data_IF_541586001362
#
_entry.id   IF_541586001362
#
_cell.length_a   1.000
_cell.length_b   1.000
_cell.length_c   1.000
_cell.angle_alpha   90.00
_cell.angle_beta   90.00
_cell.angle_gamma   90.00
#
_symmetry.space_group_name_H-M   'P 1'
#
loop_
_entity.id
_entity.type
_entity.pdbx_description
1 polymer ?
#
# COMPACT_ATOMS: atom_id res chain seq x y z
N UNK A 1 1.63 5.00 13.01
CA UNK A 1 3.45 5.37 13.77
C UNK A 1 3.84 4.99 12.77
N UNK A 2 5.02 5.55 12.40
CA UNK A 2 6.02 5.56 11.47
C UNK A 2 6.25 4.33 11.88
N UNK A 3 6.00 3.31 10.39
CA UNK A 3 6.53 1.38 10.59
C UNK A 3 7.98 1.66 10.16
N UNK A 4 8.70 2.38 9.63
CA UNK A 4 9.86 2.41 8.84
C UNK A 4 11.48 3.42 9.18
N UNK A 5 12.27 2.98 9.62
CA UNK A 5 13.26 3.72 9.57
C UNK A 5 13.67 4.97 8.91
N UNK A 6 14.23 6.38 8.67
CA UNK A 6 14.51 7.44 7.88
C UNK A 6 14.77 6.04 6.45
N UNK A 7 16.12 5.39 7.05
CA UNK A 7 17.30 4.88 5.81
C UNK A 7 16.43 3.64 5.02
N UNK A 8 15.97 3.03 6.09
CA UNK A 8 14.88 1.93 5.26
C UNK A 8 13.28 2.36 4.59
N UNK A 9 13.11 3.61 4.68
CA UNK A 9 12.03 4.47 3.94
C UNK A 9 12.72 5.22 2.46
N UNK A 10 14.14 5.60 2.34
CA UNK A 10 15.13 5.92 1.33
C UNK A 10 15.09 4.45 0.23
N UNK A 11 15.42 3.58 1.28
CA UNK A 11 15.45 2.43 0.24
C UNK A 11 14.58 1.65 -0.18
N UNK A 12 12.84 1.91 0.17
CA UNK A 12 11.83 1.31 -0.48
C UNK A 12 11.19 2.64 -1.28
N UNK A 13 11.75 3.86 -1.15
CA UNK A 13 11.65 5.03 -2.03
C UNK A 13 12.08 4.53 -3.28
N UNK A 14 13.51 4.56 -3.74
CA UNK A 14 14.19 3.97 -4.11
C UNK A 14 13.84 2.80 -5.05
N UNK A 15 13.27 1.86 -4.44
CA UNK A 15 12.62 0.70 -5.27
C UNK A 15 11.67 0.68 -5.61
N UNK A 16 10.48 1.49 -5.23
CA UNK A 16 9.83 1.73 -6.07
C UNK A 16 9.94 2.57 -6.87
N UNK A 17 10.69 3.27 -7.31
CA UNK A 17 11.07 4.39 -7.92
C UNK A 17 9.98 5.51 -7.38
N UNK A 18 9.92 6.29 -6.23
CA UNK A 18 9.30 7.63 -5.75
C UNK A 18 10.62 8.18 -4.76
N UNK A 19 10.02 9.51 -5.30
CA UNK A 19 10.92 10.49 -3.69
C UNK A 19 10.88 9.54 -2.45
N UNK A 20 11.44 9.93 -1.58
CA UNK A 20 11.53 9.37 -0.16
C UNK A 20 10.35 10.45 0.55
N UNK A 21 10.23 11.86 0.12
CA UNK A 21 9.54 12.70 0.90
C UNK A 21 8.19 11.97 0.56
N UNK A 22 7.52 12.06 -0.39
CA UNK A 22 6.59 11.18 -1.29
C UNK A 22 6.09 10.43 -0.94
N UNK A 23 6.89 8.90 -0.01
CA UNK A 23 6.66 7.81 0.54
C UNK A 23 6.07 8.32 2.13
N UNK A 24 6.84 9.32 2.73
CA UNK A 24 6.71 9.66 3.72
C UNK A 24 5.56 10.53 3.89
N UNK A 25 4.54 10.95 2.97
CA UNK A 25 3.35 11.73 2.94
C UNK A 25 2.21 10.89 2.79
N UNK A 26 2.86 9.43 2.28
CA UNK A 26 1.65 8.44 1.77
C UNK A 26 1.36 7.72 3.27
N UNK A 27 2.86 7.24 3.43
CA UNK A 27 2.52 6.79 5.10
C UNK A 27 2.12 6.75 6.41
N UNK A 28 1.81 8.66 6.42
CA UNK A 28 1.53 9.11 7.22
C UNK A 28 0.05 9.70 6.76
N UNK A 29 -0.83 9.37 5.35
CA UNK A 29 -1.85 9.72 5.20
C UNK A 29 -2.28 10.85 4.76
N UNK A 30 -1.00 11.51 5.03
CA UNK A 30 -0.86 13.02 4.19
C UNK A 30 -1.74 13.23 2.60
N UNK A 31 -1.26 12.52 2.12
CA UNK A 31 -1.41 11.89 0.82
C UNK A 31 -1.78 10.83 0.14
N UNK A 32 -2.85 10.46 -0.44
CA UNK A 32 -3.17 9.08 -1.21
C UNK A 32 -2.26 8.01 -1.62
N UNK A 33 -1.94 7.18 -1.39
CA UNK A 33 -0.96 6.22 -2.71
C UNK A 33 -1.74 6.17 -3.52
N UNK A 34 -1.09 6.66 -4.66
CA UNK A 34 -1.91 5.72 -6.00
C UNK A 34 -1.82 4.29 -5.90
N UNK A 35 -2.99 3.54 -5.98
CA UNK A 35 -3.28 2.52 -5.90
C UNK A 35 -2.55 1.14 -7.06
N UNK A 36 -1.98 1.60 -8.28
CA UNK A 36 -1.20 0.61 -8.69
C UNK A 36 0.58 0.49 -8.28
N UNK A 37 1.03 1.51 -7.40
CA UNK A 37 1.85 1.82 -6.05
C UNK A 37 2.01 1.16 -4.92
N UNK A 38 0.89 0.72 -4.32
CA UNK A 38 0.69 -0.04 -3.01
C UNK A 38 0.91 -1.22 -3.39
N UNK A 39 0.87 -2.07 -4.08
CA UNK A 39 1.67 -3.39 -3.98
C UNK A 39 3.09 -3.46 -4.15
N UNK A 40 3.84 -1.92 -4.50
CA UNK A 40 5.47 -2.12 -4.64
C UNK A 40 5.98 -1.86 -3.49
N UNK A 41 5.06 -1.25 -2.55
CA UNK A 41 5.57 -0.26 -1.85
C UNK A 41 5.26 -1.55 -0.92
N UNK A 42 4.35 -2.27 -0.53
CA UNK A 42 4.33 -3.61 0.65
C UNK A 42 5.01 -4.93 0.29
N UNK A 43 5.28 -4.81 -0.88
CA UNK A 43 6.43 -5.65 -1.13
C UNK A 43 8.05 -4.93 -0.72
N UNK A 44 8.00 -4.30 -1.43
CA UNK A 44 9.51 -3.30 -0.80
C UNK A 44 9.31 -3.19 0.80
N UNK A 45 8.64 -3.53 1.40
CA UNK A 45 8.53 -3.10 3.11
C UNK A 45 8.48 -4.35 3.61
N UNK A 46 8.52 -5.46 2.59
CA UNK A 46 8.27 -6.75 3.22
C UNK A 46 7.18 -7.02 4.20
N UNK A 47 5.93 -6.61 3.76
CA UNK A 47 4.76 -6.76 4.52
C UNK A 47 4.21 -5.99 5.87
N UNK A 48 5.59 -5.14 6.23
CA UNK A 48 5.34 -4.29 7.11
C UNK A 48 4.14 -3.21 6.89
N UNK A 49 4.11 -3.12 5.72
CA UNK A 49 2.91 -1.79 5.44
C UNK A 49 1.96 -2.37 4.40
N UNK A 50 0.89 -2.67 4.77
CA UNK A 50 -0.26 -3.60 3.84
C UNK A 50 -0.84 -2.60 3.14
N UNK A 51 -1.17 -2.94 1.70
CA UNK A 51 -2.07 -2.24 0.35
C UNK A 51 -3.53 -1.42 1.49
N UNK A 52 -4.42 -2.22 2.23
CA UNK A 52 -5.14 -1.89 2.99
C UNK A 52 -4.77 -0.80 3.81
N UNK A 53 -3.44 -0.93 4.61
CA UNK A 53 -3.22 0.38 5.33
C UNK A 53 -2.88 1.89 4.88
N UNK A 54 -2.49 1.43 3.84
CA UNK A 54 -2.28 2.63 2.29
C UNK A 54 -3.60 3.28 1.45
N UNK A 55 -4.45 2.02 1.63
CA UNK A 55 -5.53 2.32 0.71
C UNK A 55 -6.68 1.81 1.40
N UNK A 56 -7.27 2.41 2.64
CA UNK A 56 -8.64 1.61 2.95
C UNK A 56 -9.98 2.11 2.33
N UNK A 57 -9.73 2.82 1.57
CA UNK A 57 -10.74 3.14 0.43
C UNK A 57 -10.70 2.23 -0.96
N UNK A 58 -10.05 1.69 -1.43
CA UNK A 58 -9.68 0.40 -2.02
C UNK A 58 -10.32 -0.40 -1.49
N UNK A 59 -11.03 -1.63 -2.48
CA UNK A 59 -11.30 -2.65 -2.31
C UNK A 59 -10.45 -4.06 -2.50
N UNK A 60 -9.69 -4.34 -1.66
CA UNK A 60 -8.31 -4.71 -1.81
C UNK A 60 -9.19 -6.55 -1.86
N UNK A 61 -8.11 -7.14 -2.42
CA UNK A 61 -8.91 -9.04 -2.44
C UNK A 61 -7.36 -9.97 -2.37
N UNK A 62 -7.36 -11.08 -1.40
CA UNK A 62 -6.19 -11.39 -0.99
C UNK A 62 -6.30 -12.67 -2.06
N UNK A 63 -5.11 -13.10 -2.94
CA UNK A 63 -4.83 -14.71 -3.11
C UNK A 63 -3.51 -15.10 -2.60
N UNK A 64 -4.01 -16.12 -2.28
CA UNK A 64 -2.93 -16.91 -1.77
C UNK A 64 -1.68 -16.94 -2.70
N UNK A 65 -0.70 -16.63 -2.67
CA UNK A 65 0.97 -16.55 -2.99
C UNK A 65 1.74 -16.59 -1.90
N UNK A 66 2.13 -17.92 -2.13
CA UNK A 66 3.66 -17.76 -0.78
C UNK A 66 5.20 -17.17 -1.19
N UNK A 67 5.46 -16.53 -2.49
CA UNK A 67 5.95 -15.52 -2.65
C UNK A 67 5.90 -14.62 -2.58
N UNK A 68 4.62 -13.94 -2.00
CA UNK A 68 4.26 -12.36 -1.49
C UNK A 68 4.97 -12.43 -0.06
N UNK A 69 5.14 -11.34 0.28
CA UNK A 69 5.51 -11.27 1.99
C UNK A 69 4.45 -11.24 2.52
N UNK A 70 2.67 -10.47 2.35
CA UNK A 70 2.23 -10.80 3.27
C UNK A 70 1.19 -11.89 3.53
N UNK A 71 1.01 -12.59 4.44
CA UNK A 71 0.69 -13.79 4.71
C UNK A 71 -0.61 -14.33 4.67
N UNK A 72 -1.29 -13.48 4.19
CA UNK A 72 -3.13 -13.43 2.90
C UNK A 72 -2.47 -13.76 1.73
N UNK A 73 -1.55 -13.42 1.38
CA UNK A 73 -1.06 -13.73 -0.12
C UNK A 73 -0.68 -12.41 -0.93
N UNK A 74 -0.82 -12.29 -2.41
CA UNK A 74 -0.73 -10.98 -3.25
C UNK A 74 -2.10 -10.33 -3.67
N UNK A 75 -1.94 -8.81 -3.24
CA UNK A 75 -3.01 -8.12 -3.60
C UNK A 75 -3.63 -7.91 -4.83
N UNK A 76 -4.74 -7.84 -4.64
CA UNK A 76 -5.61 -7.16 -5.69
C UNK A 76 -6.56 -6.44 -5.53
N UNK A 77 -7.12 -5.89 -6.93
CA UNK A 77 -8.31 -4.56 -7.06
C UNK A 77 -9.60 -5.52 -7.47
N UNK A 78 -10.26 -5.24 -7.04
CA UNK A 78 -11.53 -6.02 -7.79
C UNK A 78 -12.37 -4.44 -8.32
N UNK A 79 -12.15 -4.52 -9.54
CA UNK A 79 -12.43 -3.58 -10.03
C UNK A 79 -13.85 -3.31 -10.96
N UNK A 80 -14.83 -4.79 -10.48
CA UNK A 80 -15.82 -4.65 -11.24
C UNK A 80 -16.92 -4.79 -9.53
N UNK A 81 -16.55 -4.90 -8.53
CA UNK A 81 -17.36 -4.85 -7.03
C UNK A 81 -17.95 -3.18 -7.42
N UNK A 82 -18.78 -3.50 -7.21
CA UNK A 82 -20.35 -1.99 -6.84
C UNK A 82 -19.64 -0.93 -5.96
N UNK A 83 -18.83 0.55 -6.33
CA UNK A 83 -18.45 0.67 -5.41
C UNK A 83 -19.24 1.50 -4.22
N UNK A 84 -18.62 1.44 -3.17
CA UNK A 84 -19.45 1.65 -2.07
C UNK A 84 -20.20 3.16 -2.36
N UNK A 85 -21.32 3.22 -2.26
CA UNK A 85 -21.66 4.65 -2.08
C UNK A 85 -21.42 5.28 -0.63
N UNK A 86 -20.65 6.22 -0.30
CA UNK A 86 -20.39 7.44 1.13
C UNK A 86 -21.73 7.98 1.02
N UNK A 87 -22.49 7.35 2.05
CA UNK A 87 -23.81 8.16 2.20
C UNK A 87 -23.33 9.81 2.57
N UNK A 88 -24.09 10.49 1.86
CA UNK A 88 -23.46 12.14 2.37
C UNK A 88 -24.66 12.35 3.67
N UNK A 89 -23.52 12.89 4.65
CA UNK A 89 -23.62 13.40 5.85
C UNK A 89 -23.98 15.18 5.51
#
# INVERSE_FOLDING_TARGET
MNALTPSERAAVATAVGIHDQYLYQCLTGRRPTPVDRCPAIERATSGRVSCEELRPDVRWHRVPDADWPHPEGRPLIDVAAPKAHKEAA
#
